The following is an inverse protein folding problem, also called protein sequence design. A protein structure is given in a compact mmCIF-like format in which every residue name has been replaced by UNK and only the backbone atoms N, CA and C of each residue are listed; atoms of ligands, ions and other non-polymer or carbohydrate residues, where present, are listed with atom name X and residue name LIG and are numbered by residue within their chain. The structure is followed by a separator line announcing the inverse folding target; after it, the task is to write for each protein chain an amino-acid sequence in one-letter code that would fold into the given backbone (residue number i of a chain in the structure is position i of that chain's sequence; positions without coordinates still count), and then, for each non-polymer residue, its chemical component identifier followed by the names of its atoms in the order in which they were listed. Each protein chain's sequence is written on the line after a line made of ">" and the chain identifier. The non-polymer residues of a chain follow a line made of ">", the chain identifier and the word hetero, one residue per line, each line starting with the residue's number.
data_IF_973331437654
#
_entry.id   IF_973331437654
#
_cell.length_a   1.000
_cell.length_b   1.000
_cell.length_c   1.000
_cell.angle_alpha   90.00
_cell.angle_beta   90.00
_cell.angle_gamma   90.00
#
_symmetry.space_group_name_H-M   'P 1'
#
loop_
_entity.id
_entity.type
_entity.pdbx_description
1 polymer ?
#
# COMPACT_ATOMS: atom_id res chain seq x y z
N UNK A 1 69.26 -34.30 -34.89
CA UNK A 1 68.88 -33.42 -35.35
C UNK A 1 67.49 -33.58 -35.54
N UNK A 2 66.41 -34.84 -35.97
CA UNK A 2 65.58 -34.92 -36.45
C UNK A 2 64.51 -35.47 -35.09
N UNK A 3 64.97 -35.97 -34.05
CA UNK A 3 64.07 -36.15 -32.94
C UNK A 3 64.09 -34.86 -31.98
N UNK A 4 64.50 -34.06 -32.04
CA UNK A 4 64.48 -32.88 -31.23
C UNK A 4 62.99 -32.37 -31.83
N UNK A 5 62.69 -32.38 -33.59
CA UNK A 5 61.71 -31.47 -34.46
C UNK A 5 60.82 -31.92 -33.68
N UNK A 6 60.53 -33.46 -33.14
CA UNK A 6 59.10 -34.07 -32.72
C UNK A 6 59.07 -33.72 -31.47
N UNK A 7 59.73 -33.83 -30.61
CA UNK A 7 59.36 -33.19 -29.20
C UNK A 7 58.86 -31.84 -29.39
N UNK A 8 59.25 -30.76 -29.59
CA UNK A 8 58.40 -29.56 -29.65
C UNK A 8 56.97 -28.94 -30.27
N UNK A 9 56.77 -30.17 -31.90
CA UNK A 9 55.63 -30.07 -32.30
C UNK A 9 54.55 -30.73 -31.37
N UNK A 10 55.17 -31.67 -30.51
CA UNK A 10 54.39 -32.33 -29.19
C UNK A 10 53.42 -31.06 -28.14
N UNK A 11 54.68 -30.13 -27.46
CA UNK A 11 54.58 -29.08 -27.34
C UNK A 11 53.39 -28.44 -27.06
N UNK A 12 53.38 -28.06 -28.52
CA UNK A 12 52.97 -27.20 -29.52
C UNK A 12 51.37 -27.17 -29.03
N UNK A 13 51.02 -28.40 -29.64
CA UNK A 13 49.44 -28.82 -30.17
C UNK A 13 49.12 -29.43 -28.78
N UNK A 14 49.85 -28.99 -27.13
CA UNK A 14 48.72 -29.43 -25.80
C UNK A 14 48.28 -27.59 -25.33
N UNK A 15 48.68 -26.95 -26.06
CA UNK A 15 48.49 -25.26 -26.05
C UNK A 15 46.99 -24.66 -26.12
N UNK A 16 46.62 -25.69 -27.33
CA UNK A 16 45.59 -24.93 -28.26
C UNK A 16 44.10 -25.77 -27.97
N UNK A 17 44.25 -26.57 -27.05
CA UNK A 17 42.99 -27.27 -26.28
C UNK A 17 42.29 -26.76 -24.89
N UNK A 18 42.62 -25.13 -25.03
CA UNK A 18 41.54 -25.05 -23.73
C UNK A 18 40.81 -23.72 -24.49
N UNK A 19 40.03 -23.86 -24.97
CA UNK A 19 39.07 -23.03 -25.43
C UNK A 19 37.66 -23.54 -26.10
N UNK A 20 37.00 -24.44 -24.82
CA UNK A 20 35.95 -25.18 -24.95
C UNK A 20 35.18 -23.96 -24.80
N UNK A 21 34.48 -23.13 -25.36
CA UNK A 21 33.37 -22.59 -25.16
C UNK A 21 32.01 -23.73 -24.49
N UNK A 22 32.03 -23.00 -23.42
CA UNK A 22 30.69 -23.63 -22.47
C UNK A 22 29.90 -23.10 -23.37
N UNK A 23 28.85 -23.64 -24.36
CA UNK A 23 27.44 -23.09 -24.60
C UNK A 23 27.07 -22.79 -23.01
N UNK A 24 27.23 -21.26 -22.29
CA UNK A 24 26.25 -21.29 -21.49
C UNK A 24 25.33 -20.63 -21.90
N UNK A 25 23.78 -21.93 -21.91
CA UNK A 25 22.53 -21.48 -22.42
C UNK A 25 22.30 -20.12 -21.53
N UNK A 26 22.14 -19.03 -22.09
CA UNK A 26 21.97 -17.73 -21.65
C UNK A 26 20.18 -17.93 -21.06
N UNK A 27 20.27 -18.94 -20.29
CA UNK A 27 18.58 -18.53 -19.75
C UNK A 27 18.49 -17.56 -19.40
N UNK A 28 17.64 -16.48 -20.32
CA UNK A 28 17.33 -15.47 -19.92
C UNK A 28 15.96 -15.09 -18.83
N UNK A 29 16.69 -15.58 -17.70
CA UNK A 29 15.84 -15.10 -16.58
C UNK A 29 15.53 -13.61 -16.55
N UNK A 30 14.69 -13.66 -16.91
CA UNK A 30 13.95 -11.93 -16.91
C UNK A 30 14.26 -11.45 -15.54
N UNK A 31 14.77 -10.29 -15.15
CA UNK A 31 15.22 -9.78 -13.83
C UNK A 31 13.45 -9.96 -13.57
N UNK A 32 13.56 -10.51 -12.62
CA UNK A 32 12.05 -10.89 -11.35
C UNK A 32 12.06 -9.44 -10.69
N UNK A 33 11.28 -8.75 -10.73
CA UNK A 33 10.79 -7.58 -10.55
C UNK A 33 11.09 -7.89 -8.83
N UNK A 34 12.32 -6.77 -8.99
CA UNK A 34 13.13 -6.94 -7.61
C UNK A 34 11.95 -5.81 -6.52
N UNK A 35 11.48 -6.46 -5.31
CA UNK A 35 10.40 -5.98 -4.79
C UNK A 35 11.02 -4.87 -4.07
N UNK A 36 10.26 -3.57 -5.07
CA UNK A 36 10.88 -2.43 -4.97
C UNK A 36 9.89 -1.96 -3.22
N UNK A 37 11.05 -1.57 -2.81
CA UNK A 37 10.94 -1.14 -1.45
C UNK A 37 10.57 0.03 -1.40
N UNK A 38 9.36 0.52 -1.79
CA UNK A 38 8.61 1.76 -1.27
C UNK A 38 8.94 2.62 -0.57
N UNK A 39 10.32 3.41 -0.61
CA UNK A 39 10.81 4.52 0.36
C UNK A 39 10.29 5.84 -0.04
N UNK A 40 9.57 5.97 -1.22
CA UNK A 40 9.20 7.03 -1.14
C UNK A 40 7.82 7.13 -1.70
N UNK A 41 6.62 7.94 -1.44
CA UNK A 41 5.30 8.14 -1.64
C UNK A 41 4.47 9.28 -1.64
N UNK A 42 3.38 8.69 -1.36
CA UNK A 42 2.70 10.28 -1.55
C UNK A 42 1.29 10.16 -0.65
N UNK A 43 0.95 11.51 -0.20
CA UNK A 43 -0.20 11.32 0.48
C UNK A 43 -1.27 11.87 -0.08
N UNK A 44 -2.56 10.64 -0.46
CA UNK A 44 -3.49 10.94 -1.21
C UNK A 44 -4.76 11.11 -0.61
N UNK A 45 -5.20 12.44 -0.24
CA UNK A 45 -6.23 13.06 0.04
C UNK A 45 -7.53 12.94 -0.43
N UNK A 46 -8.58 12.71 0.91
CA UNK A 46 -9.73 12.65 0.13
C UNK A 46 -10.72 12.45 0.81
N UNK A 47 -10.57 11.35 0.96
CA UNK A 47 -11.46 10.52 2.02
C UNK A 47 -11.68 11.07 3.53
N UNK A 48 -10.86 12.12 4.20
CA UNK A 48 -10.62 11.88 5.23
C UNK A 48 -11.53 13.65 5.15
N UNK A 49 -11.77 14.39 4.15
CA UNK A 49 -11.89 15.72 4.31
C UNK A 49 -13.43 15.78 4.93
N UNK A 50 -13.65 17.46 5.03
CA UNK A 50 -14.52 17.68 5.59
C UNK A 50 -15.05 17.43 6.98
N UNK A 51 -15.59 18.15 7.77
CA UNK A 51 -16.12 18.08 8.98
C UNK A 51 -17.80 17.57 9.44
N UNK A 52 -18.80 17.27 8.03
CA UNK A 52 -19.91 17.14 8.31
C UNK A 52 -19.88 15.43 8.76
N UNK A 53 -20.47 14.72 8.78
CA UNK A 53 -20.31 13.21 9.27
C UNK A 53 -21.58 13.16 9.25
N UNK A 54 -21.99 11.64 8.89
CA UNK A 54 -20.92 10.75 8.16
C UNK A 54 -20.75 11.74 6.57
N UNK A 55 -21.42 12.71 6.36
CA UNK A 55 -21.22 13.33 4.88
C UNK A 55 -21.44 12.45 3.49
N UNK A 56 -21.33 13.06 2.55
CA UNK A 56 -21.90 12.61 1.27
C UNK A 56 -21.12 12.59 0.56
N UNK A 57 -20.46 11.70 -0.12
CA UNK A 57 -19.06 11.41 -1.12
C UNK A 57 -19.81 12.20 -1.97
N UNK A 58 -18.51 12.98 -2.73
CA UNK A 58 -18.27 13.86 -4.30
C UNK A 58 -18.75 14.92 -3.28
N UNK A 59 -19.28 15.06 -2.19
CA UNK A 59 -19.61 16.47 -2.24
C UNK A 59 -18.71 17.05 -0.69
N UNK A 60 -18.41 16.20 0.34
CA UNK A 60 -18.09 16.81 1.53
C UNK A 60 -16.92 15.83 1.88
N UNK A 61 -16.48 15.14 0.90
CA UNK A 61 -15.09 14.06 0.70
C UNK A 61 -15.16 13.63 -0.77
N UNK A 62 -14.01 12.51 -0.55
CA UNK A 62 -14.32 11.93 -1.51
C UNK A 62 -13.29 11.15 -2.24
N UNK A 63 -12.84 9.89 -2.42
CA UNK A 63 -12.07 8.47 -2.54
C UNK A 63 -11.30 9.12 -3.75
N UNK A 64 -10.09 8.94 -3.43
CA UNK A 64 -9.09 9.13 -4.86
C UNK A 64 -9.33 7.72 -6.10
N UNK A 65 -9.15 8.05 -6.91
CA UNK A 65 -9.49 7.23 -8.46
C UNK A 65 -8.18 6.50 -8.66
N UNK A 66 -8.63 5.22 -9.72
CA UNK A 66 -7.26 4.81 -10.40
C UNK A 66 -6.71 5.67 -10.96
N UNK A 67 -7.30 6.81 -11.77
CA UNK A 67 -6.24 7.69 -12.48
C UNK A 67 -5.21 8.73 -11.68
N UNK A 68 -5.52 8.61 -10.36
CA UNK A 68 -4.51 9.15 -9.51
C UNK A 68 -3.46 8.30 -8.95
N UNK A 69 -3.38 6.99 -9.11
CA UNK A 69 -2.76 5.58 -8.70
C UNK A 69 -2.02 5.35 -10.05
N UNK A 70 -2.39 5.84 -11.14
CA UNK A 70 -1.81 5.61 -12.77
C UNK A 70 -0.96 6.71 -12.86
N UNK A 71 -1.20 8.23 -12.45
CA UNK A 71 -0.47 9.06 -12.07
C UNK A 71 0.84 8.76 -11.28
N UNK A 72 0.67 8.69 -10.07
CA UNK A 72 1.52 8.60 -9.11
C UNK A 72 3.01 7.12 -9.87
N UNK A 73 2.25 6.11 -10.21
CA UNK A 73 2.81 5.16 -10.44
C UNK A 73 3.68 5.88 -11.59
N UNK A 74 3.17 6.00 -12.75
CA UNK A 74 4.41 6.64 -13.52
C UNK A 74 5.20 7.84 -13.26
N UNK A 75 5.10 8.23 -12.14
CA UNK A 75 6.41 8.96 -11.48
C UNK A 75 6.98 8.00 -10.52
N UNK A 76 6.84 6.63 -10.73
CA UNK A 76 7.06 5.76 -9.48
C UNK A 76 7.35 5.93 -8.09
N UNK A 77 6.21 6.57 -7.68
CA UNK A 77 5.96 6.44 -6.25
C UNK A 77 4.75 5.79 -6.58
N UNK A 78 5.46 4.73 -5.21
CA UNK A 78 4.47 3.13 -4.78
C UNK A 78 4.05 3.03 -3.39
N UNK A 79 3.92 4.08 -3.08
CA UNK A 79 3.68 4.32 -1.63
C UNK A 79 2.38 5.07 -1.56
N UNK A 80 1.39 4.79 -1.20
CA UNK A 80 0.28 5.98 -0.70
C UNK A 80 -0.07 5.70 0.46
N UNK A 81 0.00 6.94 1.25
CA UNK A 81 -1.08 6.78 2.46
C UNK A 81 -2.42 7.16 2.07
N UNK A 82 -3.26 6.50 2.58
CA UNK A 82 -4.55 6.24 2.57
C UNK A 82 -5.51 6.99 3.66
N UNK A 83 -5.56 8.40 3.76
CA UNK A 83 -6.23 8.77 4.70
C UNK A 83 -7.93 8.67 4.84
N UNK A 84 -8.44 8.63 5.86
CA UNK A 84 -9.91 8.03 6.07
C UNK A 84 -10.40 8.41 7.26
N UNK A 85 -11.76 8.60 7.35
CA UNK A 85 -12.27 9.13 8.78
C UNK A 85 -12.92 7.95 9.43
N UNK A 86 -12.64 7.87 10.87
CA UNK A 86 -13.19 6.79 11.86
C UNK A 86 -14.63 6.77 11.34
N UNK A 87 -16.01 8.13 11.53
CA UNK A 87 -17.10 8.20 11.34
C UNK A 87 -17.53 8.31 10.38
N UNK A 88 -16.85 8.09 9.13
CA UNK A 88 -17.60 7.59 8.23
C UNK A 88 -17.35 5.75 8.16
N UNK A 89 -15.86 5.39 8.30
CA UNK A 89 -16.33 3.72 7.95
C UNK A 89 -16.72 2.91 9.34
N UNK A 90 -17.45 3.44 10.07
CA UNK A 90 -17.65 2.92 11.53
C UNK A 90 -18.48 4.43 12.36
N UNK A 91 -20.02 4.33 11.82
CA UNK A 91 -20.70 5.35 12.51
C UNK A 91 -21.22 5.44 13.80
N UNK A 92 -21.26 4.41 14.50
CA UNK A 92 -21.29 4.06 15.40
C UNK A 92 -20.57 3.14 15.96
N UNK A 93 -19.96 4.13 17.40
CA UNK A 93 -18.52 3.48 18.29
C UNK A 93 -19.18 1.63 18.20
N UNK A 94 -18.53 0.55 18.53
CA UNK A 94 -18.36 -0.66 18.11
C UNK A 94 -19.49 -1.58 17.35
N UNK A 95 -19.87 -0.35 17.03
CA UNK A 95 -21.03 -0.73 15.67
C UNK A 95 -20.34 -1.62 14.55
N UNK A 96 -20.79 -2.40 13.70
CA UNK A 96 -20.25 -2.56 12.57
C UNK A 96 -19.79 -1.61 11.47
N UNK A 97 -19.27 -1.95 10.45
CA UNK A 97 -18.34 -1.02 9.52
C UNK A 97 -19.19 -0.65 8.33
N UNK A 98 -19.48 0.52 8.07
CA UNK A 98 -20.25 1.29 7.04
C UNK A 98 -19.62 0.00 5.81
N UNK A 99 -20.63 -0.82 5.36
CA UNK A 99 -20.37 -1.19 4.27
C UNK A 99 -20.18 -0.41 2.70
N UNK A 100 -20.89 0.26 2.78
CA UNK A 100 -20.40 1.09 1.31
C UNK A 100 -18.96 1.92 1.64
N UNK A 101 -18.76 2.31 2.49
CA UNK A 101 -17.60 3.01 3.07
C UNK A 101 -16.70 1.99 2.84
N UNK A 102 -16.78 0.84 3.44
CA UNK A 102 -15.67 -0.25 3.42
C UNK A 102 -15.11 -1.08 1.67
N UNK A 103 -16.85 -0.76 1.04
CA UNK A 103 -16.32 -1.51 -0.57
C UNK A 103 -15.75 -0.32 -1.24
N UNK A 104 -16.17 0.94 -0.89
CA UNK A 104 -15.01 2.22 -1.43
C UNK A 104 -13.72 2.12 -1.25
N UNK A 105 -13.67 1.68 -0.20
CA UNK A 105 -12.09 1.28 0.25
C UNK A 105 -11.00 0.12 -0.26
N UNK A 106 -11.92 -1.14 -0.19
CA UNK A 106 -11.51 -1.92 -0.87
C UNK A 106 -11.45 -1.89 -2.34
N UNK A 107 -12.17 -1.29 -3.56
CA UNK A 107 -12.24 -0.88 -4.38
C UNK A 107 -10.77 0.14 -4.82
N UNK A 108 -10.77 0.73 -3.69
CA UNK A 108 -8.88 1.58 -4.33
C UNK A 108 -7.91 0.73 -3.56
N UNK A 109 -8.16 0.01 -2.25
CA UNK A 109 -6.53 -1.02 -2.11
C UNK A 109 -6.68 -2.07 -3.33
N UNK A 110 -7.42 -2.36 -4.01
CA UNK A 110 -7.45 -3.75 -4.62
C UNK A 110 -6.77 -3.24 -6.19
N UNK A 111 -7.40 -1.56 -6.55
CA UNK A 111 -6.96 -1.07 -7.90
C UNK A 111 -5.44 -0.86 -7.91
N UNK A 112 -5.26 -0.42 -6.17
CA UNK A 112 -3.42 0.00 -6.09
C UNK A 112 -2.81 -1.33 -6.05
N UNK A 113 -3.50 -2.77 -5.98
CA UNK A 113 -2.65 -4.21 -5.58
C UNK A 113 -2.18 -4.25 -7.00
N UNK A 114 -3.55 -4.35 -7.92
CA UNK A 114 -3.31 -4.38 -9.59
C UNK A 114 -1.96 -3.54 -10.11
N UNK A 115 -1.54 -2.72 -9.16
CA UNK A 115 -0.82 -1.70 -10.03
C UNK A 115 0.55 -1.62 -9.14
N UNK A 116 0.75 -2.76 -8.34
CA UNK A 116 2.10 -3.33 -7.26
C UNK A 116 2.18 -1.50 -6.45
N UNK A 117 1.45 -0.94 -6.41
CA UNK A 117 1.44 0.12 -5.59
C UNK A 117 0.93 -0.63 -3.46
N UNK A 118 1.93 0.08 -2.71
CA UNK A 118 1.51 -0.12 -1.41
C UNK A 118 0.76 0.60 -0.77
N UNK A 119 -0.30 0.59 -0.11
CA UNK A 119 -1.13 1.18 0.79
C UNK A 119 -0.74 1.66 2.12
N UNK A 120 -0.58 2.31 2.82
CA UNK A 120 -0.65 3.01 3.89
C UNK A 120 -2.07 3.64 4.78
N UNK A 121 -2.74 2.42 5.12
CA UNK A 121 -4.23 3.28 5.92
C UNK A 121 -3.94 3.69 7.28
N UNK A 122 -4.33 5.00 7.15
CA UNK A 122 -4.46 6.35 7.92
C UNK A 122 -5.81 6.06 8.48
N UNK A 123 -6.28 6.52 9.87
CA UNK A 123 -6.86 7.02 10.35
C UNK A 123 -6.71 8.19 10.75
N UNK A 124 -7.34 9.19 9.98
CA UNK A 124 -6.53 10.39 10.00
C UNK A 124 -8.48 11.37 11.19
N UNK A 125 -8.01 10.99 12.00
CA UNK A 125 -8.95 11.49 13.00
C UNK A 125 -8.53 12.60 14.36
N UNK A 126 -6.99 12.94 13.98
CA UNK A 126 -6.56 13.71 15.41
C UNK A 126 -6.49 13.04 16.78
N UNK A 127 -6.53 11.78 17.11
CA UNK A 127 -7.02 11.12 18.58
C UNK A 127 -8.33 11.36 18.99
N UNK A 128 -9.15 11.53 17.83
CA UNK A 128 -10.32 11.57 18.74
C UNK A 128 -11.88 11.20 17.91
N UNK A 129 -12.73 11.13 18.33
CA UNK A 129 -13.87 10.88 17.52
C UNK A 129 -15.42 11.20 17.74
N UNK A 130 -15.90 11.39 16.59
CA UNK A 130 -17.22 12.74 16.88
C UNK A 130 -18.14 12.01 17.24
N UNK A 131 -18.42 12.17 18.42
CA UNK A 131 -19.71 11.52 19.68
C UNK A 131 -20.46 11.90 19.68
N UNK A 132 -20.75 13.39 18.93
CA UNK A 132 -22.15 13.58 18.28
C UNK A 132 -21.72 14.87 17.04
N UNK A 133 -22.71 14.62 16.21
CA UNK A 133 -22.44 15.19 14.81
C UNK A 133 -23.54 15.30 14.19
N UNK A 134 -24.21 15.95 13.85
CA UNK A 134 -25.79 16.77 13.54
C UNK A 134 -25.91 16.16 11.98
N UNK A 135 -25.07 15.66 11.25
CA UNK A 135 -25.12 15.65 10.24
C UNK A 135 -25.20 16.68 8.53
N UNK A 136 -25.54 18.04 9.32
CA UNK A 136 -25.32 19.00 8.51
C UNK A 136 -24.37 19.78 8.43
N UNK A 137 -24.05 19.86 9.85
CA UNK A 137 -22.84 20.84 10.25
C UNK A 137 -21.85 20.84 10.83
N UNK A 138 -20.29 21.11 10.74
CA UNK A 138 -19.57 20.79 11.84
C UNK A 138 -19.63 21.59 12.84
N UNK A 139 -20.28 22.73 12.81
CA UNK A 139 -20.42 23.90 14.37
C UNK A 139 -20.94 23.33 15.64
N UNK A 140 -21.56 21.98 15.58
CA UNK A 140 -22.28 21.64 16.36
C UNK A 140 -21.54 20.68 16.77
N UNK A 141 -20.37 19.79 16.39
CA UNK A 141 -19.92 18.64 16.14
C UNK A 141 -19.07 18.55 17.99
N UNK A 142 -19.63 17.25 18.73
CA UNK A 142 -18.64 17.39 19.62
C UNK A 142 -18.03 16.32 20.01
N UNK A 143 -16.50 16.10 20.28
CA UNK A 143 -15.30 15.52 20.19
C UNK A 143 -15.52 14.63 21.64
N UNK A 144 -14.82 13.54 21.36
CA UNK A 144 -14.17 12.94 22.82
C UNK A 144 -12.53 12.52 21.90
N UNK A 145 -11.83 12.70 23.18
CA UNK A 145 -10.02 12.09 23.11
C UNK A 145 -10.15 10.69 23.22
N UNK A 146 -9.45 10.10 22.34
CA UNK A 146 -9.45 8.66 22.68
C UNK A 146 -8.59 8.36 24.50
N UNK A 147 -9.00 7.30 24.87
CA UNK A 147 -9.16 7.33 26.25
C UNK A 147 -10.15 7.78 27.52
N UNK A 148 -10.53 9.08 26.75
CA UNK A 148 -11.43 9.50 27.20
C UNK A 148 -12.89 7.95 27.83
N UNK A 149 -13.85 8.43 28.79
CA UNK A 149 -14.50 7.28 29.20
C UNK A 149 -15.55 7.76 27.93
N UNK A 150 -15.85 8.48 26.65
CA UNK A 150 -16.79 8.72 25.84
C UNK A 150 -16.15 8.33 24.40
N UNK A 151 -14.74 7.93 24.50
CA UNK A 151 -13.87 7.53 23.21
C UNK A 151 -13.12 6.59 23.99
N UNK A 152 -13.32 5.13 24.48
CA UNK A 152 -12.09 4.05 25.04
C UNK A 152 -11.44 4.42 24.62
N UNK A 153 -9.97 3.65 24.69
CA UNK A 153 -8.91 2.86 24.24
C UNK A 153 -9.59 1.22 23.50
N UNK A 154 -10.50 0.96 23.73
CA UNK A 154 -10.95 -0.22 23.79
C UNK A 154 -12.05 -0.18 21.94
N UNK A 155 -12.62 1.31 22.16
CA UNK A 155 -13.55 1.73 21.01
C UNK A 155 -12.53 1.57 20.03
N UNK A 156 -11.57 2.33 19.85
CA UNK A 156 -10.35 2.56 19.03
C UNK A 156 -9.58 1.14 18.72
N UNK A 157 -9.55 0.04 19.80
CA UNK A 157 -9.09 -1.38 19.15
C UNK A 157 -9.90 -1.80 18.77
N UNK A 158 -11.32 -1.85 18.62
CA UNK A 158 -12.24 -2.51 18.23
C UNK A 158 -12.72 -2.07 16.43
N UNK A 159 -12.59 -1.07 16.21
CA UNK A 159 -12.51 -0.81 15.12
C UNK A 159 -10.83 -0.92 14.22
N UNK A 160 -10.13 -0.73 14.72
CA UNK A 160 -9.01 -1.49 14.24
C UNK A 160 -8.95 -2.50 14.29
N UNK A 161 -9.40 -3.49 14.66
CA UNK A 161 -9.55 -5.53 14.59
C UNK A 161 -10.24 -5.51 13.74
N UNK A 162 -11.53 -4.54 13.89
CA UNK A 162 -12.76 -5.43 12.21
C UNK A 162 -11.39 -4.72 11.04
N UNK A 163 -10.81 -3.54 10.73
CA UNK A 163 -10.62 -3.10 9.98
C UNK A 163 -9.17 -3.85 9.83
N UNK A 164 -8.64 -4.37 10.55
CA UNK A 164 -7.37 -5.02 10.01
C UNK A 164 -7.82 -6.58 9.44
N UNK A 165 -9.13 -7.12 10.16
CA UNK A 165 -9.87 -8.43 9.29
C UNK A 165 -10.46 -8.09 8.18
N UNK A 166 -10.84 -7.03 7.65
CA UNK A 166 -10.85 -6.95 6.36
C UNK A 166 -10.06 -6.69 5.02
N UNK A 167 -8.65 -5.99 5.72
CA UNK A 167 -8.04 -6.06 4.61
C UNK A 167 -6.63 -7.52 4.91
N UNK A 168 -7.15 -8.12 6.05
CA UNK A 168 -5.97 -9.05 5.91
C UNK A 168 -5.50 -9.86 4.71
N UNK A 169 -5.68 -9.83 3.53
CA UNK A 169 -5.41 -10.77 2.96
C UNK A 169 -5.41 -9.79 1.66
N UNK A 170 -4.89 -8.74 1.64
CA UNK A 170 -4.81 -7.49 0.54
C UNK A 170 -2.91 -7.81 0.89
N UNK A 171 -2.55 -8.09 -0.20
CA UNK A 171 -0.54 -8.11 -0.34
C UNK A 171 0.19 -7.03 0.27
N UNK A 172 -0.74 -5.92 -0.96
CA UNK A 172 -0.07 -4.23 -0.74
C UNK A 172 -0.68 -3.51 0.36
N UNK A 173 -1.18 -3.88 1.81
CA UNK A 173 -1.09 -3.67 2.64
C UNK A 173 0.48 -3.52 3.76
N UNK A 174 0.92 -1.92 3.83
CA UNK A 174 2.08 -1.82 3.77
C UNK A 174 2.49 -1.68 5.38
N UNK A 175 1.03 -1.03 5.88
CA UNK A 175 0.88 -0.77 7.50
C UNK A 175 -0.28 0.19 7.58
N UNK A 176 -0.19 0.28 8.64
CA UNK A 176 -1.53 1.24 9.66
C UNK A 176 -0.74 2.66 10.26
N UNK A 177 -1.32 3.22 10.02
CA UNK A 177 -1.34 4.62 10.25
C UNK A 177 -2.70 5.26 11.78
N UNK A 178 -1.67 5.27 12.69
CA UNK A 178 -2.83 4.98 13.79
C UNK A 178 -2.29 6.13 15.02
#
# INVERSE_FOLDING_TARGET
>A
MLKDLFSLLTIIALLFSSCSKSDEEENGDEPQPTKQTAYFGVNLSGAEFGNVYPGVDGTHYGYPTEKDLDYFKAKGLYLVRFPFRWERIQPTMNGELNATELAKMKKFVKAAEDRNIQILLDMHNFGRYCVYCDGQSSQNNQYAIIGNARCTVDNFCDVWKKLAKEFKDYKNIWGYDI
#
